data_IF_517402673561
#
_entry.id   IF_517402673561
#
_cell.length_a   1.000
_cell.length_b   1.000
_cell.length_c   1.000
_cell.angle_alpha   90.00
_cell.angle_beta   90.00
_cell.angle_gamma   90.00
#
_symmetry.space_group_name_H-M   'P 1'
#
loop_
_entity.id
_entity.type
_entity.pdbx_description
1 polymer ?
#
# COMPACT_ATOMS: atom_id res chain seq x y z
N UNK A 1 12.13 -4.28 4.52
CA UNK A 1 11.50 -4.96 3.25
C UNK A 1 10.14 -5.11 3.77
N UNK A 2 8.97 -4.56 2.72
CA UNK A 2 7.67 -5.18 3.17
C UNK A 2 7.33 -6.20 2.04
N UNK A 3 7.25 -7.32 2.30
CA UNK A 3 6.64 -8.49 1.58
C UNK A 3 4.84 -8.42 1.24
N UNK A 4 4.90 -7.65 0.55
CA UNK A 4 3.25 -6.81 0.63
C UNK A 4 3.34 -5.70 0.88
N UNK A 5 3.81 -4.88 -0.33
CA UNK A 5 4.17 -3.15 -0.06
C UNK A 5 2.78 -2.42 0.03
N UNK A 6 2.36 -1.80 1.39
CA UNK A 6 1.19 -0.99 1.83
C UNK A 6 1.11 -0.17 0.78
N UNK A 7 1.91 0.49 -0.55
CA UNK A 7 1.25 1.24 -1.24
C UNK A 7 1.21 0.56 -2.82
N UNK A 8 1.94 -0.05 -2.73
CA UNK A 8 2.14 -0.60 -4.76
C UNK A 8 2.40 -1.68 -4.36
N UNK A 9 1.48 -2.86 -3.78
CA UNK A 9 0.38 -3.75 -3.88
C UNK A 9 1.61 -4.55 -4.76
N UNK A 10 2.81 -4.65 -4.43
CA UNK A 10 3.90 -5.72 -5.01
C UNK A 10 4.28 -6.89 -3.73
N UNK A 11 4.30 -8.16 -4.43
CA UNK A 11 4.76 -9.36 -3.63
C UNK A 11 6.26 -9.67 -4.16
N UNK A 12 7.45 -9.57 -3.51
CA UNK A 12 8.56 -10.00 -3.68
C UNK A 12 8.60 -11.62 -4.32
N UNK A 13 9.32 -11.75 -4.69
CA UNK A 13 9.78 -12.90 -5.34
C UNK A 13 10.93 -13.52 -4.24
N UNK A 14 10.64 -15.36 -3.69
CA UNK A 14 11.94 -15.73 -3.41
C UNK A 14 13.07 -15.20 -3.81
N UNK A 15 14.05 -15.09 -4.81
CA UNK A 15 15.20 -15.20 -5.31
C UNK A 15 15.39 -13.68 -5.08
N UNK A 16 14.52 -12.49 -5.13
CA UNK A 16 14.79 -11.41 -4.96
C UNK A 16 14.65 -11.36 -3.06
N UNK A 17 13.96 -12.19 -2.36
CA UNK A 17 14.22 -11.87 -0.79
C UNK A 17 15.35 -12.45 -0.23
N UNK A 18 16.29 -14.03 -1.41
CA UNK A 18 17.62 -14.67 -1.02
C UNK A 18 18.18 -12.74 -1.28
N UNK A 19 18.36 -12.26 -2.36
CA UNK A 19 19.04 -11.22 -2.75
C UNK A 19 19.18 -10.02 -1.81
N UNK A 20 18.25 -9.99 -1.01
CA UNK A 20 18.16 -9.10 -0.06
C UNK A 20 18.75 -9.53 1.26
N UNK A 21 18.36 -10.91 1.65
CA UNK A 21 19.21 -11.59 2.65
C UNK A 21 20.52 -11.59 2.72
N UNK A 22 21.09 -12.10 1.44
CA UNK A 22 22.51 -11.56 0.88
C UNK A 22 23.02 -10.65 1.22
N UNK A 23 22.63 -9.45 0.83
CA UNK A 23 22.92 -8.06 1.14
C UNK A 23 23.09 -7.72 2.36
N UNK A 24 21.96 -8.19 2.93
CA UNK A 24 21.93 -7.77 4.47
C UNK A 24 22.70 -8.40 5.38
N UNK A 25 23.33 -9.47 5.04
CA UNK A 25 24.04 -10.41 5.85
C UNK A 25 25.66 -9.67 4.99
N UNK A 26 25.94 -9.26 3.85
CA UNK A 26 27.62 -8.48 3.66
C UNK A 26 27.85 -7.51 4.54
N UNK A 27 26.51 -6.64 4.86
CA UNK A 27 26.37 -5.22 4.91
C UNK A 27 26.18 -4.74 5.93
N UNK A 28 26.22 -5.87 7.10
CA UNK A 28 25.91 -6.18 9.11
C UNK A 28 24.51 -5.49 9.30
N UNK A 29 23.43 -5.22 8.04
CA UNK A 29 22.42 -5.15 8.48
C UNK A 29 21.29 -5.95 9.03
N UNK A 30 20.45 -5.07 9.96
CA UNK A 30 19.08 -5.38 10.38
C UNK A 30 17.99 -5.41 9.50
N UNK A 31 17.65 -6.46 9.13
CA UNK A 31 16.21 -6.58 8.53
C UNK A 31 15.09 -6.70 9.47
N UNK A 32 14.34 -5.63 9.23
CA UNK A 32 12.73 -5.79 9.46
C UNK A 32 11.92 -6.23 8.22
N UNK A 33 11.20 -6.82 8.34
CA UNK A 33 10.37 -7.58 7.47
C UNK A 33 8.54 -7.18 7.84
N UNK A 34 8.60 -6.48 7.43
CA UNK A 34 7.08 -5.93 7.63
C UNK A 34 6.16 -6.73 6.53
N UNK A 35 5.70 -8.09 7.06
CA UNK A 35 4.86 -9.02 6.54
C UNK A 35 3.12 -9.05 6.65
N UNK A 36 2.62 -7.86 7.04
CA UNK A 36 1.22 -7.48 7.48
C UNK A 36 0.01 -7.85 6.52
N UNK A 37 0.48 -8.05 5.26
CA UNK A 37 -0.28 -8.63 4.03
C UNK A 37 -0.22 -10.30 3.60
N UNK A 38 0.33 -10.57 4.19
CA UNK A 38 1.28 -12.31 3.65
C UNK A 38 -0.16 -12.86 3.42
N UNK A 39 -1.75 -12.80 3.79
CA UNK A 39 -2.51 -13.49 3.50
C UNK A 39 -3.57 -12.69 2.15
N UNK A 40 -3.17 -11.52 1.95
CA UNK A 40 -3.53 -10.87 0.73
C UNK A 40 -2.58 -10.79 -0.74
N UNK A 41 -2.86 -12.35 -1.60
CA UNK A 41 -1.93 -12.45 -2.62
C UNK A 41 -3.22 -12.71 -3.92
N UNK A 42 -2.74 -12.19 -4.63
CA UNK A 42 -4.00 -11.98 -5.99
C UNK A 42 -3.88 -12.90 -7.03
N UNK A 43 -2.74 -12.35 -7.61
CA UNK A 43 -1.95 -12.65 -8.56
C UNK A 43 -1.48 -14.62 -8.53
N UNK A 44 -1.96 -14.78 -10.26
CA UNK A 44 -1.57 -16.30 -10.19
C UNK A 44 0.09 -16.53 -10.09
N UNK A 45 0.63 -17.26 -9.68
CA UNK A 45 2.12 -18.35 -9.78
C UNK A 45 2.95 -17.50 -8.67
N UNK A 46 2.53 -16.43 -8.20
CA UNK A 46 2.91 -15.43 -6.60
C UNK A 46 2.98 -16.47 -5.63
N UNK A 47 3.72 -16.56 -4.57
CA UNK A 47 2.55 -17.21 -3.32
C UNK A 47 3.79 -16.02 -2.12
N UNK A 48 3.41 -15.71 -0.80
CA UNK A 48 4.03 -15.05 -0.07
C UNK A 48 5.02 -16.65 0.97
N UNK A 49 6.31 -15.68 0.65
CA UNK A 49 7.31 -16.24 1.60
C UNK A 49 7.64 -15.30 2.44
N UNK A 50 7.72 -15.65 4.11
CA UNK A 50 8.46 -14.87 4.90
C UNK A 50 9.68 -15.27 4.89
N UNK A 51 10.51 -13.72 5.02
CA UNK A 51 11.86 -13.64 5.02
C UNK A 51 12.71 -14.68 6.26
N UNK A 52 11.55 -15.18 7.44
CA UNK A 52 12.33 -15.94 8.01
C UNK A 52 12.26 -17.62 7.12
N UNK A 53 11.49 -17.84 6.33
CA UNK A 53 11.44 -19.22 5.64
C UNK A 53 12.99 -19.01 5.08
N UNK A 54 12.87 -18.05 4.18
CA UNK A 54 13.89 -17.94 3.16
C UNK A 54 15.09 -17.78 4.04
N UNK A 55 15.38 -17.08 4.99
CA UNK A 55 16.49 -16.72 6.13
C UNK A 55 16.81 -18.13 6.00
N UNK A 56 16.14 -19.42 6.82
CA UNK A 56 16.12 -20.87 7.36
C UNK A 56 16.80 -21.45 6.21
N UNK A 57 16.46 -21.47 5.26
CA UNK A 57 16.63 -21.99 3.57
C UNK A 57 17.81 -21.73 3.65
N UNK A 58 18.38 -20.60 3.27
CA UNK A 58 19.95 -20.18 3.33
C UNK A 58 20.87 -20.61 4.74
N UNK A 59 20.11 -20.57 5.54
CA UNK A 59 20.99 -21.12 6.95
C UNK A 59 21.59 -19.88 7.12
N UNK A 60 20.76 -18.53 6.96
CA UNK A 60 20.82 -17.18 7.55
C UNK A 60 20.33 -16.61 8.39
N UNK A 61 20.00 -17.50 9.23
CA UNK A 61 19.02 -17.18 10.44
C UNK A 61 20.02 -16.68 11.78
N UNK A 62 21.07 -17.37 11.53
CA UNK A 62 22.21 -16.59 13.11
C UNK A 62 22.67 -15.42 12.69
N UNK A 63 23.05 -15.05 10.80
CA UNK A 63 23.68 -14.10 10.56
C UNK A 63 23.07 -13.20 10.05
N UNK A 64 21.90 -12.52 9.97
CA UNK A 64 21.19 -11.40 9.42
C UNK A 64 20.39 -11.44 11.07
N UNK A 65 20.70 -10.46 11.46
CA UNK A 65 19.37 -10.22 12.66
C UNK A 65 18.16 -9.60 12.57
N UNK A 66 17.06 -10.23 12.20
CA UNK A 66 15.47 -10.35 11.54
C UNK A 66 14.30 -9.97 12.47
N UNK A 67 13.60 -9.02 12.01
CA UNK A 67 12.44 -9.11 13.09
C UNK A 67 11.33 -8.62 11.71
N UNK A 68 10.71 -10.11 12.26
CA UNK A 68 9.49 -10.09 11.33
C UNK A 68 7.54 -9.77 11.67
N UNK A 69 7.57 -8.63 11.30
CA UNK A 69 6.01 -8.22 11.91
C UNK A 69 4.24 -8.61 11.21
N UNK A 70 3.97 -8.86 12.05
CA UNK A 70 2.42 -9.46 11.68
C UNK A 70 1.20 -8.75 12.55
N UNK A 71 0.56 -8.84 11.71
CA UNK A 71 -1.02 -8.16 12.71
C UNK A 71 -2.00 -8.65 12.35
N UNK A 72 -3.40 -8.24 13.42
CA UNK A 72 -4.78 -9.01 12.78
C UNK A 72 -5.66 -7.48 11.82
N UNK A 73 -4.81 -6.90 11.72
CA UNK A 73 -5.54 -5.63 10.91
C UNK A 73 -5.96 -5.49 10.01
N UNK A 74 -5.04 -6.42 8.75
CA UNK A 74 -4.84 -6.69 7.63
C UNK A 74 -5.59 -7.64 7.22
N UNK A 75 -5.45 -8.38 5.89
CA UNK A 75 -5.68 -9.81 6.02
C UNK A 75 -7.47 -9.72 5.46
N UNK A 76 -7.78 -10.84 5.04
CA UNK A 76 -9.24 -10.79 5.00
C UNK A 76 -9.91 -11.23 6.51
N UNK A 77 -9.35 -10.94 7.63
CA UNK A 77 -9.39 -11.12 8.74
C UNK A 77 -10.01 -9.84 9.34
N UNK A 78 -9.04 -9.01 9.18
CA UNK A 78 -9.14 -7.08 8.73
C UNK A 78 -9.82 -6.52 10.15
N UNK A 79 -9.34 -7.37 11.34
CA UNK A 79 -10.03 -6.92 12.38
C UNK A 79 -8.82 -5.57 13.44
N UNK A 80 -9.35 -4.45 13.01
CA UNK A 80 -8.35 -3.44 12.91
C UNK A 80 -8.54 -2.81 13.66
N UNK A 81 -9.42 -2.80 14.80
CA UNK A 81 -9.95 -2.02 15.63
C UNK A 81 -9.58 -2.69 17.01
N UNK A 82 -8.93 -4.11 16.83
CA UNK A 82 -8.87 -5.12 18.12
C UNK A 82 -7.52 -4.29 18.38
N UNK A 83 -6.62 -3.66 18.01
CA UNK A 83 -5.25 -3.51 17.63
C UNK A 83 -4.42 -4.21 18.00
N UNK A 84 -4.34 -5.67 17.48
CA UNK A 84 -3.45 -7.09 17.93
C UNK A 84 -2.26 -7.17 16.63
N UNK A 85 -0.97 -7.94 17.40
CA UNK A 85 -0.41 -7.64 16.27
C UNK A 85 0.96 -8.61 17.32
N UNK A 86 2.00 -9.27 16.28
CA UNK A 86 3.48 -9.65 16.92
C UNK A 86 4.36 -9.51 16.08
N UNK A 87 5.77 -9.60 16.37
CA UNK A 87 6.82 -9.32 16.06
C UNK A 87 7.48 -10.93 16.55
N UNK A 88 8.37 -11.31 15.76
CA UNK A 88 9.34 -12.76 15.53
C UNK A 88 10.41 -12.33 15.62
N UNK A 89 11.52 -12.27 16.75
CA UNK A 89 12.87 -11.69 16.55
C UNK A 89 14.07 -12.98 16.98
N UNK A 90 14.80 -12.96 16.09
CA UNK A 90 16.16 -13.78 15.28
C UNK A 90 17.03 -13.50 15.24
N UNK A 91 18.48 -13.87 15.73
CA UNK A 91 19.34 -13.69 15.16
C UNK A 91 20.02 -12.30 15.77
N UNK A 92 19.29 -12.03 16.57
CA UNK A 92 20.10 -10.80 17.34
C UNK A 92 20.34 -11.58 19.01
N UNK A 93 21.51 -10.81 19.62
CA UNK A 93 22.33 -11.30 20.72
C UNK A 93 21.49 -10.96 21.92
N UNK A 94 21.62 -11.81 23.11
CA UNK A 94 20.53 -12.17 24.25
C UNK A 94 20.56 -10.72 24.89
N UNK A 95 21.26 -9.85 25.10
CA UNK A 95 21.46 -8.44 25.74
C UNK A 95 20.57 -7.50 24.53
N UNK A 96 20.37 -7.44 23.52
CA UNK A 96 19.66 -6.46 22.78
C UNK A 96 18.08 -7.08 22.57
N UNK A 97 18.12 -8.96 23.03
CA UNK A 97 16.64 -9.55 23.03
C UNK A 97 16.14 -8.82 24.56
N UNK A 98 17.35 -8.76 25.81
CA UNK A 98 16.81 -8.55 26.96
C UNK A 98 16.11 -6.29 27.14
N UNK A 99 16.91 -5.67 26.22
CA UNK A 99 16.79 -4.60 25.99
C UNK A 99 14.88 -4.02 25.21
N UNK A 100 15.33 -4.89 23.91
CA UNK A 100 13.69 -5.34 23.62
C UNK A 100 12.17 -5.73 24.45
N UNK A 101 12.65 -5.69 25.34
CA UNK A 101 11.77 -6.76 26.52
C UNK A 101 11.58 -5.47 27.40
N UNK A 102 12.64 -5.12 27.64
CA UNK A 102 12.38 -3.58 28.64
C UNK A 102 11.64 -2.78 27.91
N UNK A 103 12.16 -2.83 26.91
CA UNK A 103 11.07 -1.33 26.12
C UNK A 103 9.42 -1.68 26.14
N UNK A 104 9.37 -3.06 25.83
CA UNK A 104 8.03 -3.60 25.57
C UNK A 104 7.38 -3.43 26.48
N UNK A 105 7.61 -3.68 28.31
CA UNK A 105 7.32 -3.64 30.01
C UNK A 105 7.27 -2.24 30.30
N UNK A 106 7.18 -0.88 29.32
CA UNK A 106 6.79 0.19 29.67
C UNK A 106 5.84 0.28 29.99
N UNK A 107 4.94 -0.59 29.02
CA UNK A 107 3.52 -0.20 28.47
C UNK A 107 2.85 -1.53 29.19
N UNK A 108 3.30 -2.64 29.87
CA UNK A 108 2.47 -3.80 30.88
C UNK A 108 2.88 -4.65 30.07
N UNK A 109 1.48 -4.62 28.74
CA UNK A 109 1.33 -5.47 27.94
C UNK A 109 0.47 -5.28 26.90
N UNK A 110 0.19 -5.79 25.64
CA UNK A 110 -1.09 -5.43 24.65
C UNK A 110 -2.04 -6.05 25.14
N UNK A 111 -3.07 -5.44 24.77
CA UNK A 111 -4.61 -5.72 25.21
C UNK A 111 -5.10 -7.16 24.95
N UNK A 112 -5.54 -7.39 26.04
CA UNK A 112 -6.21 -9.04 25.79
C UNK A 112 -6.96 -9.42 24.11
N UNK A 113 -8.07 -8.82 24.20
CA UNK A 113 -8.88 -8.79 22.68
C UNK A 113 -8.04 -9.41 21.51
N UNK A 114 -6.77 -8.05 21.62
CA UNK A 114 -6.13 -8.42 20.48
C UNK A 114 -5.04 -9.12 20.71
N UNK A 115 -4.56 -10.02 21.67
CA UNK A 115 -3.72 -11.40 21.93
C UNK A 115 -4.44 -12.28 21.19
N UNK A 116 -6.10 -12.66 21.78
CA UNK A 116 -6.97 -13.50 21.62
C UNK A 116 -7.05 -13.51 19.90
N UNK A 117 -7.30 -12.27 19.18
CA UNK A 117 -7.62 -12.83 18.25
C UNK A 117 -5.72 -12.73 17.47
N UNK A 118 -4.93 -12.46 17.61
CA UNK A 118 -3.73 -13.29 17.02
C UNK A 118 -3.70 -14.51 17.19
N UNK A 119 -3.78 -15.25 18.40
CA UNK A 119 -3.54 -16.37 18.47
C UNK A 119 -4.86 -17.37 17.45
N UNK A 120 -5.79 -17.03 17.03
CA UNK A 120 -7.13 -17.45 16.62
C UNK A 120 -6.76 -17.32 14.73
N UNK A 121 -6.12 -16.22 14.52
CA UNK A 121 -5.21 -15.76 13.19
C UNK A 121 -4.10 -16.81 13.05
N UNK A 122 -3.12 -17.26 13.45
CA UNK A 122 -2.25 -18.03 13.29
C UNK A 122 -2.81 -19.51 13.45
N UNK A 123 -3.96 -19.97 14.51
CA UNK A 123 -4.46 -21.11 14.57
C UNK A 123 -5.66 -21.42 14.03
N UNK A 124 -6.13 -20.99 12.41
CA UNK A 124 -7.48 -21.45 11.87
C UNK A 124 -7.62 -22.77 12.28
N UNK A 125 -9.36 -22.66 12.23
CA UNK A 125 -10.10 -24.37 12.11
C UNK A 125 -9.16 -24.96 10.70
N UNK A 126 -8.65 -26.43 11.00
CA UNK A 126 -7.87 -27.54 10.58
C UNK A 126 -8.95 -28.40 9.97
N UNK A 127 -8.79 -29.40 8.59
CA UNK A 127 -9.21 -29.79 8.75
C UNK A 127 -10.27 -30.78 9.33
N UNK A 128 -11.40 -31.13 9.33
CA UNK A 128 -12.33 -32.23 10.37
C UNK A 128 -13.10 -31.24 11.76
N UNK A 129 -12.28 -29.87 11.76
CA UNK A 129 -13.22 -28.88 12.57
C UNK A 129 -14.55 -29.01 12.14
N UNK A 130 -15.66 -28.56 13.19
CA UNK A 130 -16.99 -28.37 12.04
C UNK A 130 -16.85 -26.91 11.51
N UNK A 131 -16.17 -26.05 11.66
CA UNK A 131 -16.14 -24.98 10.61
C UNK A 131 -14.80 -24.61 9.44
N UNK A 132 -14.35 -25.75 9.78
CA UNK A 132 -13.18 -25.89 8.66
C UNK A 132 -13.94 -25.39 7.20
N UNK A 133 -14.94 -25.94 6.53
CA UNK A 133 -15.40 -26.03 5.56
C UNK A 133 -16.05 -23.80 5.11
N UNK A 134 -16.72 -24.08 6.40
CA UNK A 134 -17.20 -22.35 5.95
C UNK A 134 -16.15 -21.58 6.25
N UNK A 135 -15.26 -21.51 6.86
CA UNK A 135 -13.98 -20.92 7.06
C UNK A 135 -13.43 -20.46 5.92
N UNK A 136 -12.73 -21.90 5.33
CA UNK A 136 -12.31 -21.74 4.32
C UNK A 136 -13.24 -21.55 2.87
N UNK A 137 -14.66 -21.51 2.93
CA UNK A 137 -15.17 -20.85 2.12
C UNK A 137 -15.25 -19.24 1.83
N UNK A 138 -15.59 -18.72 3.39
CA UNK A 138 -15.81 -17.46 3.51
C UNK A 138 -14.07 -16.79 3.18
N UNK A 139 -12.94 -17.07 3.26
CA UNK A 139 -12.11 -17.49 3.22
C UNK A 139 -11.41 -16.17 1.75
N UNK A 140 -11.83 -17.67 0.61
CA UNK A 140 -12.08 -17.88 -0.54
C UNK A 140 -12.85 -16.87 -1.05
N UNK A 141 -14.31 -16.62 -0.58
CA UNK A 141 -15.37 -15.83 -1.29
C UNK A 141 -14.91 -14.61 -1.18
N UNK A 142 -14.13 -14.21 0.01
CA UNK A 142 -13.59 -12.43 0.54
C UNK A 142 -12.00 -12.42 -0.20
N UNK A 143 -11.36 -13.19 -0.50
CA UNK A 143 -9.92 -13.12 -0.90
C UNK A 143 -10.36 -12.47 -2.90
N UNK A 144 -11.41 -13.78 -3.08
CA UNK A 144 -11.80 -13.41 -4.83
C UNK A 144 -12.66 -12.47 -4.93
N UNK A 145 -13.07 -11.59 -3.72
CA UNK A 145 -13.88 -10.29 -4.24
C UNK A 145 -12.93 -9.09 -3.72
N UNK A 146 -12.14 -9.39 -3.66
CA UNK A 146 -10.94 -8.25 -3.27
C UNK A 146 -10.26 -8.67 -4.43
N UNK A 147 -9.57 -9.50 -5.19
CA UNK A 147 -9.19 -9.60 -6.79
C UNK A 147 -10.20 -9.11 -7.32
N UNK A 148 -11.35 -9.30 -7.90
CA UNK A 148 -12.23 -8.39 -8.76
C UNK A 148 -11.87 -7.24 -8.68
N UNK A 149 -12.30 -6.64 -7.30
CA UNK A 149 -11.55 -4.91 -7.37
C UNK A 149 -10.86 -4.57 -7.54
N UNK A 150 -9.69 -5.73 -7.46
CA UNK A 150 -8.25 -4.99 -7.31
C UNK A 150 -8.21 -4.88 -9.41
N UNK A 151 -8.22 -5.97 -9.90
CA UNK A 151 -8.43 -6.02 -11.84
C UNK A 151 -9.34 -5.32 -12.04
N UNK A 152 -10.67 -4.48 -11.73
CA UNK A 152 -11.24 -3.81 -11.77
C UNK A 152 -11.11 -2.62 -11.62
N UNK A 153 -10.56 -1.89 -10.86
CA UNK A 153 -9.85 -0.65 -10.20
C UNK A 153 -8.88 -0.19 -11.26
N UNK A 154 -7.81 -1.37 -11.39
CA UNK A 154 -7.01 -1.13 -12.07
C UNK A 154 -6.33 -0.95 -13.47
N UNK A 155 -7.98 -1.78 -14.08
CA UNK A 155 -8.14 -1.99 -15.25
C UNK A 155 -8.32 -0.31 -15.67
N UNK A 156 -9.75 -0.10 -14.84
CA UNK A 156 -10.48 1.69 -15.33
C UNK A 156 -9.17 2.34 -14.98
N UNK A 157 -8.39 2.39 -14.22
CA UNK A 157 -7.28 3.56 -14.15
C UNK A 157 -6.23 3.41 -14.80
N UNK A 158 -5.84 2.24 -15.67
CA UNK A 158 -5.22 2.28 -16.81
C UNK A 158 -5.81 2.72 -17.97
N UNK A 159 -7.16 2.79 -18.19
CA UNK A 159 -7.95 3.70 -19.48
C UNK A 159 -7.79 5.32 -19.36
N UNK A 160 -7.26 5.74 -18.45
CA UNK A 160 -7.36 7.20 -18.15
C UNK A 160 -6.08 7.50 -18.87
N UNK A 161 -6.32 9.02 -19.46
CA UNK A 161 -5.12 9.47 -20.38
C UNK A 161 -3.72 9.90 -19.62
N UNK A 162 -2.77 9.74 -19.54
CA UNK A 162 -1.60 9.88 -18.66
C UNK A 162 -1.20 8.90 -17.73
N UNK A 163 -2.01 7.98 -17.35
CA UNK A 163 -2.58 7.26 -16.00
C UNK A 163 -1.44 5.34 -16.88
N UNK A 164 -0.80 5.67 -15.74
CA UNK A 164 -0.40 4.18 -15.32
C UNK A 164 -0.39 3.74 -14.09
N UNK A 165 -1.16 2.41 -13.78
CA UNK A 165 -0.95 1.84 -13.03
C UNK A 165 -0.81 0.00 -12.83
N UNK A 166 0.44 0.05 -12.11
CA UNK A 166 0.97 -1.95 -12.12
C UNK A 166 -0.35 -2.53 -10.98
N UNK A 167 0.26 -3.61 -11.63
CA UNK A 167 -0.96 -4.62 -11.33
C UNK A 167 -0.87 -5.03 -9.36
N UNK A 168 -2.14 -5.06 -8.60
CA UNK A 168 -2.14 -5.07 -7.76
C UNK A 168 -1.87 -6.32 -7.08
N UNK A 169 -0.54 -6.69 -7.11
CA UNK A 169 -0.27 -8.35 -6.56
C UNK A 169 -1.15 -8.50 -5.37
N UNK A 170 -1.05 -8.09 -4.67
CA UNK A 170 -1.77 -8.23 -2.95
C UNK A 170 -1.92 -6.65 -2.15
N UNK A 171 -1.88 -6.92 -0.76
CA UNK A 171 -2.25 -6.06 -0.30
C UNK A 171 -4.03 -5.34 0.21
N UNK A 172 -4.02 -4.35 0.12
CA UNK A 172 -5.04 -3.81 -0.42
C UNK A 172 -5.42 -2.03 -1.04
N UNK A 173 -4.25 -1.67 -1.82
CA UNK A 173 -3.98 -0.55 -2.70
C UNK A 173 -3.37 -0.48 -4.02
N UNK A 174 -4.07 0.60 -4.42
CA UNK A 174 -3.45 0.55 -5.91
C UNK A 174 -2.18 1.88 -5.96
N UNK A 175 -1.48 2.01 -6.80
CA UNK A 175 -0.45 3.23 -6.82
C UNK A 175 -0.44 4.20 -8.07
N UNK A 176 -1.35 4.35 -8.86
CA UNK A 176 -0.73 4.77 -10.09
C UNK A 176 -0.08 5.84 -10.41
N UNK A 177 0.47 5.79 -11.17
CA UNK A 177 1.29 7.33 -11.82
C UNK A 177 0.51 8.07 -12.81
N UNK A 178 0.20 9.07 -12.53
CA UNK A 178 -0.40 10.33 -12.99
C UNK A 178 0.65 11.24 -14.10
N UNK A 179 0.99 11.54 -15.24
CA UNK A 179 1.32 12.65 -16.14
C UNK A 179 0.64 13.79 -16.24
N UNK A 180 0.73 14.36 -15.47
CA UNK A 180 0.29 15.77 -15.11
C UNK A 180 0.23 16.63 -15.88
N UNK A 181 -0.67 17.87 -16.80
CA UNK A 181 -0.23 18.79 -17.65
C UNK A 181 0.51 19.65 -16.88
N UNK A 182 1.53 20.48 -17.58
CA UNK A 182 2.33 21.55 -17.43
C UNK A 182 1.83 22.39 -16.36
N UNK A 183 0.72 23.15 -16.80
CA UNK A 183 -0.36 24.31 -16.21
C UNK A 183 -0.63 24.09 -14.40
N UNK A 184 -0.99 22.56 -14.74
CA UNK A 184 -1.58 21.55 -13.22
C UNK A 184 -0.25 21.71 -12.77
N UNK A 185 1.24 21.51 -12.81
CA UNK A 185 2.00 21.33 -12.32
C UNK A 185 2.64 22.86 -11.66
N UNK A 186 2.46 24.30 -12.18
CA UNK A 186 2.53 25.47 -12.57
C UNK A 186 1.46 26.08 -11.28
N UNK A 187 0.53 25.58 -11.46
CA UNK A 187 -1.18 25.98 -10.46
C UNK A 187 -0.63 25.47 -9.42
N UNK A 188 -0.13 24.29 -9.05
CA UNK A 188 0.70 23.73 -7.86
C UNK A 188 1.56 24.35 -6.97
N UNK A 189 2.53 25.01 -8.18
CA UNK A 189 3.48 25.48 -7.74
C UNK A 189 3.31 26.66 -7.49
N UNK A 190 2.28 27.73 -7.82
CA UNK A 190 1.33 29.11 -7.36
C UNK A 190 1.08 28.90 -6.14
N UNK A 191 0.43 27.99 -5.44
CA UNK A 191 -0.42 27.33 -4.19
C UNK A 191 0.40 26.91 -3.59
N UNK A 192 1.65 26.83 -3.69
CA UNK A 192 3.10 26.29 -2.87
C UNK A 192 2.48 24.54 -2.08
N UNK A 193 2.00 24.04 -2.91
CA UNK A 193 1.94 22.86 -2.75
C UNK A 193 2.41 21.69 -4.10
N UNK A 194 2.52 20.08 -3.83
CA UNK A 194 3.38 19.64 -4.91
C UNK A 194 1.73 19.40 -5.63
N UNK A 195 2.15 18.84 -7.02
CA UNK A 195 1.49 18.22 -8.03
C UNK A 195 0.33 17.61 -7.84
N UNK A 196 0.55 16.64 -7.15
CA UNK A 196 -0.40 15.48 -6.67
C UNK A 196 -1.38 15.65 -5.90
N UNK A 197 -0.95 16.36 -4.76
CA UNK A 197 -1.60 17.29 -3.63
C UNK A 197 -3.05 17.77 -4.78
N UNK A 198 -2.31 18.47 -5.49
CA UNK A 198 -3.45 19.68 -6.25
C UNK A 198 -4.18 18.38 -6.93
N UNK A 199 -4.55 17.42 -7.31
CA UNK A 199 -5.27 16.47 -8.19
C UNK A 199 -6.19 16.05 -7.25
N UNK A 200 -5.15 15.36 -6.04
CA UNK A 200 -5.81 14.52 -5.15
C UNK A 200 -7.13 16.12 -4.02
N UNK A 201 -6.57 16.72 -4.17
CA UNK A 201 -7.32 17.72 -3.22
C UNK A 201 -9.24 17.61 -4.70
N UNK A 202 -8.74 18.70 -5.62
CA UNK A 202 -9.38 18.57 -6.64
C UNK A 202 -10.37 17.18 -6.76
N UNK A 203 -10.01 16.40 -6.92
CA UNK A 203 -10.84 15.29 -6.82
C UNK A 203 -11.88 14.88 -5.87
N UNK A 204 -11.37 15.46 -4.42
CA UNK A 204 -12.18 14.94 -3.63
C UNK A 204 -13.38 16.46 -3.41
N UNK A 205 -12.95 17.52 -4.08
CA UNK A 205 -13.83 18.58 -4.09
C UNK A 205 -14.82 18.25 -5.30
N UNK A 206 -14.41 17.55 -6.06
CA UNK A 206 -15.32 17.16 -7.44
C UNK A 206 -16.62 15.93 -7.26
N UNK A 207 -15.68 14.54 -6.44
CA UNK A 207 -16.36 13.69 -6.65
C UNK A 207 -16.95 13.25 -5.11
N UNK A 208 -16.17 14.00 -4.15
CA UNK A 208 -16.34 13.31 -2.56
C UNK A 208 -14.93 11.79 -2.46
N UNK A 209 -14.47 11.95 -3.44
CA UNK A 209 -13.52 10.54 -3.38
C UNK A 209 -12.24 11.18 -2.34
N UNK A 210 -11.63 10.12 -1.34
CA UNK A 210 -10.75 10.82 -0.48
C UNK A 210 -9.77 9.72 -1.26
N UNK A 211 -8.37 10.08 -1.98
CA UNK A 211 -7.45 9.55 -1.86
C UNK A 211 -5.82 10.24 -1.35
N UNK A 212 -4.93 9.48 -1.51
CA UNK A 212 -3.94 10.13 -0.52
C UNK A 212 -2.75 10.72 -1.47
N UNK A 213 -2.20 11.89 -1.47
CA UNK A 213 -1.06 12.03 -2.77
C UNK A 213 0.18 11.33 -2.63
N UNK A 214 0.60 11.03 -3.47
CA UNK A 214 2.03 9.99 -3.70
C UNK A 214 3.09 11.00 -2.52
N UNK A 215 2.81 12.50 -2.96
CA UNK A 215 3.78 12.74 -1.83
C UNK A 215 4.34 12.51 -0.54
N UNK A 216 3.32 12.22 0.33
CA UNK A 216 3.38 11.93 1.39
C UNK A 216 4.15 10.22 1.39
N UNK A 217 4.55 9.30 0.41
CA UNK A 217 5.05 8.16 0.32
C UNK A 217 6.65 8.11 0.17
N UNK A 218 6.90 9.40 -0.42
CA UNK A 218 8.19 9.27 -1.86
C UNK A 218 8.18 8.93 -2.76
N UNK A 219 8.50 9.44 -3.63
CA UNK A 219 8.60 9.03 -5.17
C UNK A 219 9.72 9.75 -5.87
N UNK A 220 9.58 9.05 -7.29
CA UNK A 220 10.96 9.38 -7.92
C UNK A 220 10.55 10.85 -8.57
N UNK A 221 11.59 12.23 -8.22
CA UNK A 221 11.72 13.33 -8.69
C UNK A 221 10.96 13.73 -10.13
N UNK A 222 10.11 14.41 -10.34
CA UNK A 222 9.32 14.65 -11.71
C UNK A 222 7.86 13.34 -12.21
N UNK A 223 8.10 12.82 -10.99
CA UNK A 223 6.69 11.61 -11.11
C UNK A 223 5.44 12.19 -10.03
N UNK A 224 4.47 11.52 -10.29
CA UNK A 224 3.36 12.39 -9.38
C UNK A 224 2.54 10.83 -9.37
N UNK A 225 2.06 10.39 -8.11
CA UNK A 225 0.98 9.16 -7.81
C UNK A 225 0.01 9.55 -7.17
N UNK A 226 -1.16 8.91 -6.84
CA UNK A 226 -1.83 8.71 -5.72
C UNK A 226 -1.92 7.29 -5.47
N UNK A 227 -2.48 7.10 -3.75
CA UNK A 227 -2.92 5.99 -2.95
C UNK A 227 -4.26 5.43 -3.02
N UNK A 228 -4.70 4.75 -3.97
CA UNK A 228 -6.55 4.51 -3.83
C UNK A 228 -6.86 3.18 -2.95
N UNK A 229 -7.65 3.07 -2.55
CA UNK A 229 -8.50 1.36 -2.11
C UNK A 229 -9.08 0.69 -3.11
N UNK A 230 -9.08 -0.57 -3.04
CA UNK A 230 -10.41 -1.63 -3.62
C UNK A 230 -11.33 -2.13 -2.95
N UNK A 231 -11.20 -1.27 -1.42
CA UNK A 231 -12.26 -1.37 -0.68
C UNK A 231 -13.51 -1.59 -0.34
N UNK A 232 -14.31 -0.62 -1.62
CA UNK A 232 -15.49 -0.05 -1.92
C UNK A 232 -16.02 -1.76 -2.32
N UNK A 233 -17.04 -1.74 -2.16
CA UNK A 233 -18.05 -2.99 -2.38
C UNK A 233 -18.00 -3.47 -4.08
N UNK A 234 -18.31 -4.38 -4.57
CA UNK A 234 -18.01 -4.77 -6.14
C UNK A 234 -19.25 -4.10 -6.57
N UNK A 235 -20.58 -4.29 -5.55
CA UNK A 235 -21.39 -2.77 -6.44
C UNK A 235 -20.56 -1.37 -6.40
N UNK A 236 -20.23 -0.66 -5.68
CA UNK A 236 -19.67 0.46 -5.62
C UNK A 236 -18.08 0.79 -6.35
N UNK A 237 -17.50 -0.19 -6.88
CA UNK A 237 -16.19 0.24 -6.95
C UNK A 237 -16.30 0.41 -8.37
N UNK A 238 -17.24 -0.02 -8.87
CA UNK A 238 -17.95 0.28 -10.63
C UNK A 238 -17.84 1.97 -10.82
N UNK A 239 -18.86 2.55 -10.06
CA UNK A 239 -18.94 3.77 -9.73
C UNK A 239 -17.79 4.62 -9.36
N UNK A 240 -16.83 4.40 -8.49
CA UNK A 240 -15.98 5.27 -8.18
C UNK A 240 -14.98 4.84 -9.42
N UNK A 241 -14.28 3.85 -9.84
CA UNK A 241 -13.85 4.36 -11.64
C UNK A 241 -14.14 4.80 -12.28
N UNK A 242 -15.74 4.96 -12.73
CA UNK A 242 -16.11 5.85 -13.13
C UNK A 242 -16.56 7.46 -13.35
N UNK A 243 -16.57 7.65 -11.33
CA UNK A 243 -16.83 8.94 -11.44
C UNK A 243 -15.12 9.66 -11.15
N UNK A 244 -14.25 8.48 -11.10
CA UNK A 244 -12.46 9.04 -11.21
C UNK A 244 -12.25 9.18 -12.75
N UNK A 245 -13.02 8.87 -13.44
CA UNK A 245 -12.64 8.81 -14.84
C UNK A 245 -13.31 10.14 -14.96
N UNK A 246 -14.91 10.46 -15.31
CA UNK A 246 -14.94 11.72 -15.79
C UNK A 246 -14.59 13.36 -14.87
N UNK A 247 -13.94 12.93 -13.71
CA UNK A 247 -12.90 13.88 -12.68
C UNK A 247 -11.76 14.09 -13.79
N UNK A 248 -11.40 12.84 -13.49
CA UNK A 248 -9.75 13.32 -14.72
C UNK A 248 -9.66 13.62 -16.05
N UNK A 249 -10.77 13.15 -17.01
CA UNK A 249 -10.65 13.70 -18.33
C UNK A 249 -11.32 15.27 -17.87
N UNK A 250 -12.07 15.80 -17.07
CA UNK A 250 -12.44 16.99 -16.78
C UNK A 250 -11.06 18.03 -16.71
N UNK A 251 -10.51 17.33 -15.54
CA UNK A 251 -9.28 17.87 -14.72
C UNK A 251 -7.96 17.97 -16.20
N UNK A 252 -7.75 17.21 -17.14
CA UNK A 252 -6.81 17.35 -17.68
C UNK A 252 -7.16 18.06 -19.11
N UNK A 253 -8.57 18.30 -19.59
CA UNK A 253 -8.92 18.88 -20.50
C UNK A 253 -8.98 20.82 -19.53
N UNK A 254 -9.07 20.95 -18.70
CA UNK A 254 -9.26 22.30 -17.78
C UNK A 254 -7.78 22.54 -17.75
N UNK A 255 -6.91 21.73 -17.38
CA UNK A 255 -5.45 22.38 -17.54
C UNK A 255 -4.67 22.39 -18.34
N UNK A 256 -5.32 21.37 -20.06
CA UNK A 256 -4.98 21.85 -21.20
C UNK A 256 -5.54 23.23 -21.32
N UNK A 257 -6.54 23.70 -21.71
CA UNK A 257 -6.85 24.52 -22.25
C UNK A 257 -6.85 26.07 -21.40
N UNK A 258 -6.38 25.93 -20.32
CA UNK A 258 -6.57 27.11 -19.12
C UNK A 258 -5.40 28.52 -19.69
N UNK A 259 -6.19 28.85 -20.68
CA UNK A 259 -5.40 29.94 -20.50
C UNK A 259 -4.17 30.74 -19.59
N UNK A 260 -2.83 31.31 -19.68
CA UNK A 260 -2.32 31.88 -18.52
C UNK A 260 -2.81 32.43 -17.80
N UNK A 261 -3.37 32.95 -16.62
CA UNK A 261 -3.92 34.46 -16.27
C UNK A 261 -3.02 35.12 -15.67
N UNK A 262 -2.35 35.85 -16.64
CA UNK A 262 -1.38 37.11 -16.39
C UNK A 262 -0.79 37.50 -17.91
N UNK A 263 -0.82 37.54 -18.72
CA UNK A 263 -0.76 38.96 -19.92
C UNK A 263 -1.71 39.68 -19.48
N UNK A 264 -1.32 40.80 -18.67
CA UNK A 264 -1.26 42.26 -18.53
C UNK A 264 -1.18 43.11 -19.79
N UNK A 265 -1.78 43.23 -20.41
CA UNK A 265 -1.38 44.02 -21.35
C UNK A 265 -1.18 45.66 -21.00
N UNK A 266 0.46 45.92 -21.40
CA UNK A 266 0.65 47.39 -21.17
C UNK A 266 0.11 47.62 -22.13
N UNK A 267 -0.89 48.73 -21.69
CA UNK A 267 -1.95 49.64 -21.99
C UNK A 267 -0.88 50.77 -22.71
N UNK A 268 -0.41 51.79 -23.91
CA UNK A 268 0.39 51.93 -24.53
C UNK A 268 0.32 53.46 -24.03
N UNK A 269 1.44 53.76 -23.34
CA UNK A 269 1.48 55.61 -22.96
C UNK A 269 1.33 56.46 -24.25
N UNK A 270 0.01 56.66 -24.35
CA UNK A 270 0.22 57.98 -25.09
C UNK A 270 0.88 59.29 -24.63
N UNK A 271 1.48 59.98 -25.49
CA UNK A 271 2.31 60.69 -24.85
C UNK A 271 1.68 61.94 -25.72
N UNK A 272 1.28 62.97 -24.98
CA UNK A 272 0.73 64.65 -25.27
C UNK A 272 0.99 65.64 -24.22
#
# INVERSE_FOLDING_TARGET
ASAGCAATGQCLSYANQEDILRFCAEEDLVLIADEVYQANIYIEGKEFFSFKKVASDLGLLQRVPLVSLHSISKGFIGECGRRGGYMEVTGFPADVKDQILKLASINLCPNLSGQICCTLMMNPPQPGDPSYDLYIQEKRAILGSLKRRAELLVAGLNQLEGVTCNPAEGALYAFPRITLPRRAIEEAARLGKQPDWLYCKELLVATGIVVVPGSGFGQAEGTFHFRTTFLPSEADIGRVVSSLGEFHAAFMERYRNKEPAGAVEDAPANGH
#
